data_IF_080796424033
#
_entry.id   IF_080796424033
#
_cell.length_a   1.000
_cell.length_b   1.000
_cell.length_c   1.000
_cell.angle_alpha   90.00
_cell.angle_beta   90.00
_cell.angle_gamma   90.00
#
_symmetry.space_group_name_H-M   'P 1'
#
loop_
_entity.id
_entity.type
_entity.pdbx_description
1 polymer ?
#
# COMPACT_ATOMS: atom_id res chain seq x y z
N UNK A 1 0.43 -19.48 4.83
CA UNK A 1 1.51 -18.99 4.66
C UNK A 1 1.52 -17.41 5.09
N UNK A 2 2.59 -17.16 6.08
CA UNK A 2 3.41 -16.64 7.04
C UNK A 2 2.68 -14.99 7.04
N UNK A 3 1.66 -14.73 7.56
CA UNK A 3 1.29 -13.37 7.35
C UNK A 3 1.88 -12.24 7.72
N UNK A 4 3.26 -12.50 8.17
CA UNK A 4 4.20 -11.42 8.73
C UNK A 4 5.06 -11.11 7.21
N UNK A 5 5.11 -12.00 6.09
CA UNK A 5 5.29 -12.06 4.69
C UNK A 5 4.90 -11.66 3.90
N UNK A 6 3.65 -11.46 3.80
CA UNK A 6 2.65 -10.88 2.69
C UNK A 6 2.42 -9.29 3.52
N UNK A 7 2.28 -8.89 4.79
CA UNK A 7 2.77 -7.80 5.14
C UNK A 7 4.18 -6.78 4.58
N UNK A 8 4.98 -7.76 4.56
CA UNK A 8 6.46 -7.20 4.47
C UNK A 8 5.97 -6.68 2.58
N UNK A 9 6.00 -7.97 2.61
CA UNK A 9 5.82 -7.80 0.40
C UNK A 9 4.85 -6.08 0.39
N UNK A 10 3.98 -6.08 1.28
CA UNK A 10 2.70 -4.87 0.64
C UNK A 10 3.38 -3.69 1.48
N UNK A 11 4.37 -3.53 2.34
CA UNK A 11 4.86 -2.56 2.61
C UNK A 11 6.19 -2.38 1.19
N UNK A 12 6.46 -3.16 1.16
CA UNK A 12 7.54 -3.07 -0.07
C UNK A 12 6.85 -2.39 -1.41
N UNK A 13 5.79 -3.00 -1.86
CA UNK A 13 4.78 -2.73 -2.88
C UNK A 13 4.58 -1.51 -2.49
N UNK A 14 4.70 -0.66 -1.24
CA UNK A 14 3.83 0.90 -1.20
C UNK A 14 5.58 1.44 -1.31
N UNK A 15 6.61 1.14 -0.53
CA UNK A 15 7.53 1.98 -0.74
C UNK A 15 7.72 2.34 -2.33
N UNK A 16 8.30 0.78 -3.15
CA UNK A 16 7.92 0.90 -4.63
C UNK A 16 6.79 2.01 -5.28
N UNK A 17 5.72 1.93 -4.78
CA UNK A 17 4.72 2.70 -5.05
C UNK A 17 5.24 3.97 -5.21
N UNK A 18 5.67 4.76 -4.25
CA UNK A 18 6.06 5.85 -4.01
C UNK A 18 7.15 6.38 -4.37
N UNK A 19 8.08 5.64 -4.69
CA UNK A 19 9.21 6.03 -5.23
C UNK A 19 8.84 6.07 -6.80
N UNK A 20 8.15 5.07 -7.49
CA UNK A 20 7.50 5.44 -8.70
C UNK A 20 6.88 6.90 -9.08
N UNK A 21 5.86 7.28 -7.87
CA UNK A 21 5.52 8.57 -8.00
C UNK A 21 6.68 9.73 -8.05
N UNK A 22 7.35 9.53 -7.02
CA UNK A 22 8.72 10.57 -7.07
C UNK A 22 9.26 10.00 -8.18
N UNK A 23 9.83 9.31 -8.84
CA UNK A 23 10.36 9.23 -10.04
C UNK A 23 9.84 9.69 -11.15
N UNK A 24 8.01 9.52 -11.48
CA UNK A 24 7.44 10.10 -12.55
C UNK A 24 7.48 11.84 -12.32
N UNK A 25 7.02 12.25 -11.07
CA UNK A 25 7.33 13.78 -10.61
C UNK A 25 8.91 14.15 -11.07
N UNK A 26 9.93 13.63 -11.18
CA UNK A 26 11.17 14.10 -11.18
C UNK A 26 11.46 14.56 -12.53
N UNK A 27 10.94 12.73 -13.53
CA UNK A 27 10.96 12.95 -14.74
C UNK A 27 10.21 14.02 -15.42
N UNK A 28 9.11 14.49 -14.89
CA UNK A 28 8.16 15.84 -15.57
C UNK A 28 8.78 17.26 -14.93
N UNK A 29 9.42 17.39 -13.71
CA UNK A 29 9.74 18.05 -13.05
C UNK A 29 11.17 18.76 -14.07
N UNK A 30 12.24 17.56 -13.56
CA UNK A 30 13.69 18.14 -13.85
C UNK A 30 14.28 17.75 -15.45
N UNK A 31 13.32 16.58 -16.17
CA UNK A 31 14.19 16.45 -17.26
C UNK A 31 12.78 17.32 -18.00
N UNK A 32 13.54 18.03 -19.11
CA UNK A 32 12.90 18.65 -20.30
C UNK A 32 12.56 17.44 -21.11
N UNK A 33 11.87 16.23 -20.93
CA UNK A 33 11.64 15.24 -21.37
C UNK A 33 10.52 15.89 -22.71
N UNK A 34 9.58 16.81 -22.20
CA UNK A 34 8.32 17.51 -23.26
C UNK A 34 9.49 18.14 -24.24
N UNK A 35 10.60 18.34 -24.15
CA UNK A 35 11.62 18.95 -25.22
C UNK A 35 11.98 17.86 -26.41
N UNK A 36 12.26 16.74 -25.53
CA UNK A 36 12.89 15.32 -26.38
C UNK A 36 12.75 14.58 -26.65
N UNK A 37 10.93 13.98 -25.55
CA UNK A 37 10.19 12.49 -26.39
C UNK A 37 8.55 13.93 -26.31
N UNK A 38 8.21 15.24 -26.30
CA UNK A 38 7.00 15.35 -26.49
C UNK A 38 5.76 14.75 -25.55
N UNK A 39 4.77 14.60 -26.09
CA UNK A 39 3.75 14.16 -25.52
C UNK A 39 4.22 12.41 -25.26
N UNK A 40 5.02 11.66 -25.55
CA UNK A 40 5.21 10.20 -24.91
C UNK A 40 5.53 11.00 -23.44
N UNK A 41 6.22 11.26 -23.01
CA UNK A 41 6.74 11.65 -21.75
C UNK A 41 5.79 11.78 -20.68
N UNK A 42 4.94 12.65 -21.14
CA UNK A 42 4.27 12.86 -20.56
C UNK A 42 2.96 12.30 -20.03
N UNK A 43 2.50 11.01 -21.10
CA UNK A 43 1.99 9.98 -21.10
C UNK A 43 2.24 9.07 -20.00
N UNK A 44 3.90 8.90 -20.26
CA UNK A 44 4.78 7.63 -19.36
C UNK A 44 4.95 8.26 -18.37
N UNK A 45 4.62 9.52 -17.71
CA UNK A 45 4.88 9.80 -16.39
C UNK A 45 3.79 9.94 -16.00
N UNK A 46 2.83 10.42 -16.56
CA UNK A 46 0.93 10.38 -15.92
C UNK A 46 0.61 8.53 -15.81
N UNK A 47 1.56 7.78 -16.18
CA UNK A 47 0.68 6.46 -16.57
C UNK A 47 1.17 5.94 -15.04
N UNK A 48 2.91 5.93 -14.63
CA UNK A 48 3.90 6.28 -13.71
C UNK A 48 3.20 5.83 -12.16
N UNK A 49 2.49 7.48 -12.23
CA UNK A 49 1.87 8.33 -11.13
C UNK A 49 0.50 7.80 -10.88
N UNK A 50 0.13 7.27 -11.82
CA UNK A 50 -1.23 6.50 -11.47
C UNK A 50 -1.54 4.97 -11.40
N UNK A 51 -0.74 4.63 -11.43
CA UNK A 51 -0.27 3.35 -11.21
C UNK A 51 0.37 3.28 -9.56
N UNK A 52 1.40 4.28 -9.26
CA UNK A 52 1.93 4.34 -7.59
C UNK A 52 0.34 4.77 -6.97
N UNK A 53 -0.07 5.30 -7.08
CA UNK A 53 -1.75 5.57 -6.27
C UNK A 53 -2.52 4.40 -6.49
N UNK A 54 -2.75 3.77 -7.49
CA UNK A 54 -3.50 2.31 -7.49
C UNK A 54 -3.05 1.51 -6.79
N UNK A 55 -1.69 1.38 -6.82
CA UNK A 55 -0.90 -0.02 -6.12
C UNK A 55 -0.70 0.40 -4.58
N UNK A 56 -1.22 1.93 -4.42
CA UNK A 56 -1.42 2.13 -2.46
C UNK A 56 -2.87 1.69 -2.00
N UNK A 57 -3.99 1.89 -2.84
CA UNK A 57 -4.82 1.53 -2.36
C UNK A 57 -5.28 0.11 -1.78
N UNK A 58 -4.46 -1.21 -2.17
CA UNK A 58 -4.45 -2.25 -1.42
C UNK A 58 -4.06 -2.49 -0.47
N UNK A 59 -2.80 -1.66 -0.12
CA UNK A 59 -1.95 -1.61 1.01
C UNK A 59 -2.56 -0.66 2.31
N UNK A 60 -3.80 0.07 1.92
CA UNK A 60 -4.92 0.66 2.82
C UNK A 60 -5.76 -0.55 3.75
N UNK A 61 -6.45 -0.91 2.85
CA UNK A 61 -7.30 -1.81 2.88
C UNK A 61 -7.08 -3.16 3.68
N UNK A 62 -5.60 -3.36 3.75
CA UNK A 62 -4.99 -4.83 4.49
C UNK A 62 -5.12 -4.30 5.29
N UNK A 63 -4.52 -3.25 6.22
CA UNK A 63 -4.27 -2.78 7.19
C UNK A 63 -5.52 -2.92 8.31
N UNK A 64 -6.43 -2.06 7.39
CA UNK A 64 -7.63 -2.36 7.89
C UNK A 64 -8.10 -4.04 8.07
N UNK A 65 -8.00 -4.75 7.04
CA UNK A 65 -8.44 -6.04 7.61
C UNK A 65 -7.83 -6.79 8.61
N UNK A 66 -6.35 -6.31 8.55
CA UNK A 66 -5.64 -7.07 9.85
C UNK A 66 -5.83 -6.04 11.27
N UNK A 67 -6.63 -4.97 11.07
CA UNK A 67 -6.88 -4.18 12.63
C UNK A 67 -7.90 -5.01 13.08
N UNK A 68 -9.03 -5.08 12.18
CA UNK A 68 -10.37 -6.14 12.36
C UNK A 68 -9.65 -7.38 12.87
N UNK A 69 -9.02 -8.30 12.36
CA UNK A 69 -8.37 -9.63 12.88
C UNK A 69 -8.12 -9.65 14.10
N UNK A 70 -7.33 -8.63 14.27
CA UNK A 70 -6.62 -8.20 15.76
C UNK A 70 -7.64 -8.39 16.80
N UNK A 71 -8.41 -7.08 16.34
CA UNK A 71 -9.68 -6.96 17.49
C UNK A 71 -10.78 -8.18 18.31
N UNK A 72 -11.30 -8.61 16.59
CA UNK A 72 -11.77 -10.03 16.46
C UNK A 72 -11.51 -10.91 17.55
N UNK A 73 -9.92 -11.31 17.50
CA UNK A 73 -8.78 -12.61 18.16
C UNK A 73 -9.08 -12.25 20.00
N UNK A 74 -8.61 -10.32 20.38
CA UNK A 74 -9.10 -10.12 21.66
C UNK A 74 -10.52 -10.17 22.20
N UNK A 75 -11.38 -9.94 20.93
CA UNK A 75 -12.89 -10.48 21.95
C UNK A 75 -13.08 -11.43 22.08
N UNK A 76 -12.90 -12.55 21.43
CA UNK A 76 -12.61 -13.98 21.55
C UNK A 76 -11.96 -14.44 22.89
N UNK A 77 -11.17 -14.26 23.48
CA UNK A 77 -10.15 -14.21 24.59
C UNK A 77 -10.97 -13.41 25.69
N UNK A 78 -11.07 -12.64 25.31
CA UNK A 78 -12.29 -11.77 26.48
C UNK A 78 -13.37 -12.56 27.07
N UNK A 79 -14.27 -13.04 25.92
CA UNK A 79 -15.16 -14.22 26.13
C UNK A 79 -14.83 -15.48 26.97
N UNK A 80 -13.71 -15.97 26.15
CA UNK A 80 -13.14 -16.91 26.71
C UNK A 80 -13.01 -17.17 28.53
N UNK A 81 -12.12 -15.94 28.84
CA UNK A 81 -11.81 -15.50 30.31
C UNK A 81 -12.85 -15.33 31.01
N UNK A 82 -13.78 -14.47 30.24
CA UNK A 82 -15.32 -14.42 31.12
C UNK A 82 -15.71 -15.76 31.54
N UNK A 83 -16.06 -16.67 30.60
CA UNK A 83 -16.78 -17.77 30.97
C UNK A 83 -16.20 -18.69 31.74
N UNK A 84 -14.47 -18.70 31.80
CA UNK A 84 -13.95 -19.18 32.88
C UNK A 84 -14.25 -19.02 34.46
N UNK A 85 -14.62 -17.65 34.41
CA UNK A 85 -14.44 -16.66 35.98
C UNK A 85 -15.95 -17.12 36.56
N UNK A 86 -16.99 -17.65 35.58
CA UNK A 86 -18.28 -17.98 36.20
C UNK A 86 -18.77 -19.19 36.58
N UNK A 87 -17.46 -20.05 36.80
CA UNK A 87 -17.36 -21.68 37.26
C UNK A 87 -16.63 -21.72 38.27
#
# INVERSE_FOLDING_TARGET
MNEHKLLTLLKVIMITGLLLIATGHYLLSYSSVPATYGVNGLILSGALMAFGIVLSLPTKMYLTFIFVKNENERRDKEKSRRASKSK
#
